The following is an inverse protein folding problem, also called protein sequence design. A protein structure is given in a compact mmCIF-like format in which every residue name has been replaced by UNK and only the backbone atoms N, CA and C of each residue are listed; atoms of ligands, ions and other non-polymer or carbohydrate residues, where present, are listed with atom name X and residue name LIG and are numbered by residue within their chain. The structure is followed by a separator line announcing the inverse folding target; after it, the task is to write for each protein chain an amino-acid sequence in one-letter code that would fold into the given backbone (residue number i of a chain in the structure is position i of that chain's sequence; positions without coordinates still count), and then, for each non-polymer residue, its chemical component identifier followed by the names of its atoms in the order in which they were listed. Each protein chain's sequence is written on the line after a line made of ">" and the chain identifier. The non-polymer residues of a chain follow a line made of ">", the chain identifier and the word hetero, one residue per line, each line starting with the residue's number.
data_IF_253766984017
#
_entry.id   IF_253766984017
#
_cell.length_a   1.000
_cell.length_b   1.000
_cell.length_c   1.000
_cell.angle_alpha   90.00
_cell.angle_beta   90.00
_cell.angle_gamma   90.00
#
_symmetry.space_group_name_H-M   'P 1'
#
loop_
_entity.id
_entity.type
_entity.pdbx_description
1 polymer ?
#
# COMPACT_ATOMS: atom_id res chain seq x y z
N UNK A 1 13.56 -5.81 -12.53
CA UNK A 1 14.16 -6.73 -11.50
C UNK A 1 15.71 -6.71 -12.26
N UNK A 2 15.66 -6.96 -14.21
CA UNK A 2 17.24 -8.03 -13.95
C UNK A 2 18.30 -7.31 -13.90
N UNK A 3 18.05 -5.81 -13.64
CA UNK A 3 19.43 -4.96 -13.50
C UNK A 3 19.44 -4.60 -12.22
N UNK A 4 19.31 -5.03 -10.93
CA UNK A 4 19.70 -5.42 -9.86
C UNK A 4 18.28 -4.65 -8.86
N UNK A 5 17.47 -4.25 -8.90
CA UNK A 5 16.39 -3.37 -7.93
C UNK A 5 15.98 -4.19 -6.92
N UNK A 6 15.93 -3.95 -5.79
CA UNK A 6 15.72 -4.53 -4.62
C UNK A 6 14.37 -4.40 -3.77
N UNK A 7 13.60 -3.81 -4.75
CA UNK A 7 11.98 -3.85 -4.23
C UNK A 7 11.19 -3.52 -5.69
N UNK A 8 9.63 -3.49 -5.61
CA UNK A 8 9.07 -3.25 -6.50
C UNK A 8 8.03 -1.87 -5.77
N UNK A 9 8.29 -0.98 -6.99
CA UNK A 9 7.99 0.41 -6.38
C UNK A 9 6.33 0.64 -7.05
N UNK A 10 5.68 1.29 -6.09
CA UNK A 10 4.41 1.07 -6.95
C UNK A 10 3.63 3.11 -6.37
N UNK A 11 3.00 3.45 -7.73
CA UNK A 11 2.00 4.66 -6.85
C UNK A 11 0.97 4.82 -7.93
N UNK A 12 -0.25 3.88 -6.72
CA UNK A 12 -1.64 3.51 -7.37
C UNK A 12 -2.50 4.46 -7.40
N UNK A 13 -2.64 5.73 -6.68
CA UNK A 13 -3.50 6.65 -6.83
C UNK A 13 -3.29 7.58 -7.50
N UNK A 14 -1.82 7.54 -8.85
CA UNK A 14 -1.82 8.41 -9.80
C UNK A 14 -2.40 7.55 -11.12
N UNK A 15 -2.42 6.19 -11.08
CA UNK A 15 -3.13 5.49 -12.14
C UNK A 15 -4.97 5.28 -12.30
N UNK A 16 -5.46 5.02 -13.41
CA UNK A 16 -6.74 5.16 -13.71
C UNK A 16 -7.53 4.00 -12.69
N UNK A 17 -7.15 3.23 -12.37
CA UNK A 17 -7.59 2.11 -11.72
C UNK A 17 -6.50 1.75 -10.32
N UNK A 18 -6.27 2.09 -9.28
CA UNK A 18 -5.10 1.83 -7.94
C UNK A 18 -5.58 -0.05 -7.44
N UNK A 19 -6.38 -0.80 -8.29
CA UNK A 19 -6.49 -1.99 -7.29
C UNK A 19 -5.93 -2.86 -8.37
N UNK A 20 -6.21 -2.38 -10.17
CA UNK A 20 -5.68 -3.14 -10.78
C UNK A 20 -3.86 -3.06 -10.88
N UNK A 21 -3.96 -1.74 -10.86
CA UNK A 21 -1.86 -1.33 -10.37
C UNK A 21 -1.61 -2.51 -9.18
N UNK A 22 -2.49 -2.41 -8.27
CA UNK A 22 -1.71 -2.88 -6.55
C UNK A 22 -2.00 -4.56 -7.05
N UNK A 23 -2.77 -5.00 -7.74
CA UNK A 23 -2.90 -6.42 -8.37
C UNK A 23 -1.17 -6.62 -9.71
N UNK A 24 -1.10 -5.64 -10.16
CA UNK A 24 0.06 -5.80 -11.19
C UNK A 24 1.47 -6.07 -10.43
N UNK A 25 1.38 -5.02 -9.36
CA UNK A 25 2.53 -5.10 -8.38
C UNK A 25 3.01 -6.15 -7.72
N UNK A 26 1.57 -6.98 -7.06
CA UNK A 26 1.57 -8.18 -6.38
C UNK A 26 1.98 -9.06 -7.42
N UNK A 27 2.13 -9.59 -8.48
CA UNK A 27 2.21 -10.26 -9.59
C UNK A 27 3.83 -10.39 -10.32
N UNK A 28 3.84 -8.90 -10.07
CA UNK A 28 5.58 -8.45 -10.52
C UNK A 28 6.44 -8.57 -9.53
N UNK A 29 6.06 -8.59 -8.05
CA UNK A 29 7.07 -8.83 -7.02
C UNK A 29 7.08 -10.26 -6.29
N UNK A 30 6.24 -11.28 -6.77
CA UNK A 30 5.93 -12.54 -6.92
C UNK A 30 7.02 -13.22 -7.92
N UNK A 31 7.04 -12.78 -9.22
CA UNK A 31 7.64 -12.90 -10.42
C UNK A 31 9.00 -13.21 -9.98
N UNK A 32 9.85 -11.63 -9.30
CA UNK A 32 10.96 -11.63 -8.82
C UNK A 32 11.74 -12.04 -7.36
N UNK A 33 10.43 -12.61 -6.67
CA UNK A 33 10.95 -12.79 -5.29
C UNK A 33 11.30 -11.39 -4.50
N UNK A 34 10.83 -10.19 -4.66
CA UNK A 34 10.65 -9.21 -3.82
C UNK A 34 9.64 -8.12 -3.64
N UNK A 35 10.62 -7.61 -2.00
CA UNK A 35 9.29 -7.03 -1.32
C UNK A 35 8.49 -5.94 -1.79
N UNK A 36 8.09 -5.23 -1.38
CA UNK A 36 6.81 -4.20 -2.28
C UNK A 36 7.18 -2.69 -1.38
N UNK A 37 7.48 -1.85 -2.11
CA UNK A 37 7.24 -0.57 -1.07
C UNK A 37 6.40 0.51 -2.02
N UNK A 38 5.44 0.93 -1.56
CA UNK A 38 4.14 2.14 -2.32
C UNK A 38 4.25 3.28 -1.66
N UNK A 39 4.17 4.54 -2.66
CA UNK A 39 3.18 5.22 -2.02
C UNK A 39 1.98 5.02 -2.10
N UNK A 40 1.43 5.36 -1.24
CA UNK A 40 0.41 5.01 -0.89
C UNK A 40 -0.66 5.95 -0.42
N UNK A 41 -2.07 6.37 -1.04
CA UNK A 41 -3.27 7.45 -0.73
C UNK A 41 -2.19 8.44 -0.28
N UNK A 42 -2.31 9.62 -1.18
CA UNK A 42 -1.79 10.77 -0.97
C UNK A 42 -2.56 11.79 -1.58
N UNK A 43 -3.53 11.92 -0.62
CA UNK A 43 -4.56 13.66 -1.42
C UNK A 43 -4.97 14.19 0.47
N UNK A 44 -6.08 15.18 0.23
CA UNK A 44 -6.27 15.67 1.44
C UNK A 44 -7.81 15.61 1.61
N UNK A 45 -8.40 14.27 0.72
CA UNK A 45 -9.74 13.78 0.89
C UNK A 45 -9.33 12.35 0.70
N UNK A 46 -10.70 11.25 1.23
CA UNK A 46 -10.68 10.41 1.68
C UNK A 46 -11.33 9.39 0.48
N UNK A 47 -11.73 10.05 -0.73
CA UNK A 47 -12.72 9.42 -1.78
C UNK A 47 -11.94 8.54 -2.85
N UNK A 48 -10.78 8.18 -2.66
CA UNK A 48 -9.99 7.59 -3.50
C UNK A 48 -8.24 6.73 -2.32
N UNK A 49 -9.40 6.48 -1.44
CA UNK A 49 -7.87 5.08 -0.50
C UNK A 49 -8.15 3.49 -1.12
N UNK A 50 -6.95 3.05 -1.41
CA UNK A 50 -6.99 1.91 -1.77
C UNK A 50 -5.98 1.13 -0.25
N UNK A 51 -5.67 1.81 0.45
CA UNK A 51 -4.83 0.74 1.52
C UNK A 51 -5.70 -0.44 2.11
N UNK A 52 -6.96 -0.37 1.98
CA UNK A 52 -7.97 -1.54 3.23
C UNK A 52 -7.69 -2.61 1.85
N UNK A 53 -7.53 -2.10 0.20
CA UNK A 53 -7.42 -3.61 -0.47
C UNK A 53 -5.90 -4.02 -0.65
N UNK A 54 -4.93 -2.93 -0.47
CA UNK A 54 -3.75 -3.16 -0.39
C UNK A 54 -3.47 -3.95 0.72
N UNK A 55 -3.79 -3.97 1.91
CA UNK A 55 -3.81 -4.96 3.23
C UNK A 55 -4.74 -6.20 3.10
N UNK A 56 -5.45 -6.39 2.35
CA UNK A 56 -6.17 -7.83 1.76
C UNK A 56 -5.32 -8.53 0.53
N UNK A 57 -5.09 -7.78 0.00
CA UNK A 57 -3.75 -8.40 -0.91
C UNK A 57 -2.18 -8.82 -0.48
N UNK A 58 -1.89 -8.11 0.83
CA UNK A 58 -1.08 -8.28 1.39
C UNK A 58 -1.18 -9.82 2.18
N UNK A 59 -2.23 -10.61 2.57
CA UNK A 59 -2.61 -11.19 3.07
C UNK A 59 -2.90 -12.78 1.91
N UNK A 60 -3.57 -12.39 0.99
CA UNK A 60 -3.97 -13.35 -0.64
C UNK A 60 -2.87 -13.84 -0.90
N UNK A 61 -1.59 -12.52 -0.59
CA UNK A 61 -0.57 -13.51 -1.18
C UNK A 61 0.39 -13.81 -0.25
N UNK A 62 0.30 -13.83 1.02
CA UNK A 62 1.55 -14.30 1.47
C UNK A 62 2.67 -13.21 1.89
N UNK A 63 2.23 -11.98 1.86
CA UNK A 63 3.40 -10.89 2.05
C UNK A 63 3.17 -10.10 3.20
N UNK A 64 2.51 -10.47 4.15
CA UNK A 64 2.94 -10.26 5.30
C UNK A 64 4.44 -9.83 5.94
N UNK A 65 4.50 -8.43 6.15
CA UNK A 65 6.21 -8.11 6.57
C UNK A 65 6.73 -8.04 5.49
N UNK A 66 6.40 -8.34 4.11
CA UNK A 66 6.74 -7.49 2.86
C UNK A 66 6.75 -6.36 2.00
N UNK A 67 5.31 -5.68 2.95
CA UNK A 67 4.89 -4.68 2.58
C UNK A 67 5.44 -3.26 2.87
N UNK A 68 5.87 -2.27 2.64
CA UNK A 68 5.75 -0.95 3.05
C UNK A 68 5.40 0.47 2.30
N UNK A 69 4.42 1.09 3.11
CA UNK A 69 3.97 2.44 2.44
C UNK A 69 4.25 3.57 3.07
N UNK A 70 4.44 4.14 1.88
CA UNK A 70 5.16 5.76 2.33
C UNK A 70 3.54 6.49 2.29
N UNK A 71 3.28 7.99 3.12
CA UNK A 71 2.24 8.86 3.00
C UNK A 71 1.47 8.28 3.59
N UNK A 72 0.21 7.92 3.60
CA UNK A 72 -1.00 7.32 4.02
C UNK A 72 -1.81 8.81 4.62
N UNK A 73 -2.05 9.96 3.91
CA UNK A 73 -2.64 11.06 4.79
C UNK A 73 -3.64 10.92 4.47
N UNK A 74 -4.91 10.33 3.82
CA UNK A 74 -6.58 10.53 3.74
C UNK A 74 -6.89 9.72 5.21
N UNK A 75 -5.95 8.45 5.64
CA UNK A 75 -6.72 7.61 6.51
C UNK A 75 -6.89 8.83 7.67
N UNK A 76 -5.64 9.84 7.95
CA UNK A 76 -6.41 10.66 9.11
C UNK A 76 -7.60 11.71 9.00
N UNK A 77 -8.42 11.81 8.04
CA UNK A 77 -9.50 12.42 8.01
C UNK A 77 -10.82 11.20 7.70
N UNK A 78 -10.77 10.02 8.21
CA UNK A 78 -11.55 8.96 8.40
C UNK A 78 -12.15 8.98 9.79
N UNK A 79 -13.43 9.07 10.05
CA UNK A 79 -14.17 8.97 11.43
C UNK A 79 -13.65 7.06 11.93
N UNK A 80 -13.62 7.30 13.21
CA UNK A 80 -12.76 5.72 13.98
C UNK A 80 -13.66 4.71 13.68
N UNK A 81 -14.39 4.42 13.58
CA UNK A 81 -15.45 3.69 13.10
C UNK A 81 -15.32 3.03 11.76
N UNK A 82 -14.74 3.80 10.69
CA UNK A 82 -14.29 3.68 9.29
C UNK A 82 -12.65 3.14 9.66
N UNK A 83 -11.57 3.68 10.36
CA UNK A 83 -10.62 3.83 10.34
C UNK A 83 -9.98 2.32 11.23
N UNK A 84 -10.40 2.54 12.37
CA UNK A 84 -10.59 1.15 13.38
C UNK A 84 -10.70 -0.61 12.29
N UNK A 85 -11.07 -0.86 11.35
CA UNK A 85 -11.15 -2.24 10.37
C UNK A 85 -9.79 -2.09 9.86
N UNK A 86 -9.55 -0.51 9.19
CA UNK A 86 -8.64 -0.94 8.26
C UNK A 86 -7.06 -1.33 9.20
N UNK A 87 -6.72 -0.76 10.18
CA UNK A 87 -5.87 -0.52 11.05
C UNK A 87 -5.95 -1.97 11.44
N UNK A 88 -6.86 -2.81 11.99
CA UNK A 88 -7.01 -4.07 12.42
C UNK A 88 -6.28 -5.25 10.99
N UNK A 89 -6.27 -4.37 10.03
CA UNK A 89 -5.55 -5.37 8.77
C UNK A 89 -4.52 -5.18 8.91
N UNK A 90 -3.72 -3.73 8.89
CA UNK A 90 -2.44 -3.37 8.68
C UNK A 90 -1.72 -3.60 9.54
N UNK A 91 -2.07 -3.75 11.04
CA UNK A 91 -1.10 -3.55 12.24
C UNK A 91 -0.08 -4.42 12.31
N UNK A 92 -0.03 -5.70 11.37
CA UNK A 92 0.88 -6.78 11.92
C UNK A 92 1.47 -7.36 10.44
N UNK A 93 1.58 -6.63 8.55
CA UNK A 93 1.42 -6.82 8.06
C UNK A 93 2.17 -6.10 7.21
N UNK A 94 1.40 -4.75 7.46
CA UNK A 94 1.96 -3.78 6.35
C UNK A 94 3.04 -2.20 7.33
N UNK A 95 4.49 -2.01 7.01
CA UNK A 95 5.26 -1.17 7.44
C UNK A 95 4.50 0.16 7.21
N UNK A 96 4.73 1.52 8.02
CA UNK A 96 4.18 2.57 7.35
C UNK A 96 5.25 3.33 7.70
N UNK A 97 5.63 4.58 7.02
CA UNK A 97 6.17 6.00 6.51
C UNK A 97 5.75 6.74 6.66
N UNK A 98 5.57 7.55 7.96
CA UNK A 98 4.83 8.56 7.61
C UNK A 98 5.98 9.85 7.10
N UNK A 99 5.80 10.26 5.96
CA UNK A 99 6.53 11.68 5.42
C UNK A 99 6.36 13.27 5.93
N UNK A 100 6.32 13.65 7.21
CA UNK A 100 6.04 15.29 7.39
C UNK A 100 6.76 15.70 6.62
N UNK A 101 6.23 16.92 5.89
CA UNK A 101 6.94 18.38 5.73
C UNK A 101 7.21 19.30 6.74
N UNK A 102 8.75 19.79 6.25
CA UNK A 102 9.23 20.36 7.85
C UNK A 102 9.10 22.07 7.25
#
# INVERSE_FOLDING_TARGET
>A
MERGADVVGAVPYNDRDAKEHIDYVFELAKRFDKPLDLHQDFADDVDKISIEYLAKKTIENGYQGKVSVGHLTPIAALPPEELQPILELMVSRISVMALPKN
#
